data_IF_653375381438
#
_entry.id   IF_653375381438
#
_cell.length_a   1.000
_cell.length_b   1.000
_cell.length_c   1.000
_cell.angle_alpha   90.00
_cell.angle_beta   90.00
_cell.angle_gamma   90.00
#
_symmetry.space_group_name_H-M   'P 1'
#
loop_
_entity.id
_entity.type
_entity.pdbx_description
1 polymer ?
#
# COMPACT_ATOMS: atom_id res chain seq x y z
N UNK A 1 -26.27 19.50 -9.53
CA UNK A 1 -26.32 18.72 -7.87
C UNK A 1 -24.59 17.82 -7.92
N UNK A 2 -24.14 17.90 -6.80
CA UNK A 2 -23.12 17.15 -6.56
C UNK A 2 -22.61 15.76 -6.74
N UNK A 3 -22.00 15.24 -7.22
CA UNK A 3 -21.71 13.95 -8.14
C UNK A 3 -21.64 12.86 -7.11
N UNK A 4 -22.01 11.94 -6.85
CA UNK A 4 -21.90 10.57 -6.16
C UNK A 4 -20.67 9.89 -6.97
N UNK A 5 -19.62 9.67 -5.60
CA UNK A 5 -18.44 9.14 -6.49
C UNK A 5 -18.24 8.31 -5.27
N UNK A 6 -17.95 6.77 -5.96
CA UNK A 6 -17.20 5.55 -5.87
C UNK A 6 -16.17 5.47 -5.80
N UNK A 7 -15.13 5.28 -4.55
CA UNK A 7 -14.28 4.81 -4.33
C UNK A 7 -13.15 3.35 -4.58
N UNK A 8 -13.26 2.68 -5.88
CA UNK A 8 -12.72 2.02 -5.67
C UNK A 8 -11.19 1.79 -5.66
N UNK A 9 -10.99 0.85 -4.12
CA UNK A 9 -9.85 0.52 -3.08
C UNK A 9 -9.70 -0.89 -3.01
N UNK A 10 -8.58 -0.98 -2.40
CA UNK A 10 -8.55 -2.37 -1.45
C UNK A 10 -8.37 -2.09 -0.14
N UNK A 11 -10.19 -2.23 0.58
CA UNK A 11 -10.42 -1.41 1.92
C UNK A 11 -11.05 -2.47 2.70
N UNK A 12 -10.82 -2.41 4.17
CA UNK A 12 -11.67 -2.90 4.68
C UNK A 12 -10.29 -4.71 4.92
N UNK A 13 -9.09 -4.62 4.24
CA UNK A 13 -8.45 -5.69 4.91
C UNK A 13 -7.72 -5.54 6.29
N UNK A 14 -7.76 -4.32 6.93
CA UNK A 14 -6.71 -3.70 7.70
C UNK A 14 -5.44 -3.88 7.77
N UNK A 15 -5.28 -3.09 6.32
CA UNK A 15 -3.88 -2.50 5.53
C UNK A 15 -3.77 -0.97 5.83
N UNK A 16 -2.70 -1.23 6.74
CA UNK A 16 -2.26 0.77 6.97
C UNK A 16 -2.01 1.27 6.11
N UNK A 17 -1.61 0.87 4.86
CA UNK A 17 -1.15 1.86 3.39
C UNK A 17 -1.90 2.04 2.69
N UNK A 18 -3.58 1.08 2.78
CA UNK A 18 -4.88 1.48 2.13
C UNK A 18 -5.49 2.87 2.65
N UNK A 19 -5.51 2.45 4.08
CA UNK A 19 -6.11 3.14 5.06
C UNK A 19 -5.67 4.37 5.19
N UNK A 20 -4.09 4.99 4.98
CA UNK A 20 -4.04 5.83 4.98
C UNK A 20 -4.26 6.72 4.19
N UNK A 21 -3.63 6.01 2.76
CA UNK A 21 -4.15 6.11 1.53
C UNK A 21 -5.73 7.06 1.32
N UNK A 22 -6.69 5.92 2.00
CA UNK A 22 -8.04 6.84 1.44
C UNK A 22 -8.71 7.81 2.48
N UNK A 23 -7.58 7.51 3.49
CA UNK A 23 -8.30 9.03 4.54
C UNK A 23 -7.85 10.48 3.71
N UNK A 24 -6.57 10.49 3.32
CA UNK A 24 -5.94 11.15 2.35
C UNK A 24 -6.65 11.64 1.40
N UNK A 25 -6.73 10.62 0.32
CA UNK A 25 -8.14 11.13 -0.77
C UNK A 25 -9.49 11.61 -0.05
N UNK A 26 -9.72 11.29 0.76
CA UNK A 26 -11.14 11.81 1.10
C UNK A 26 -11.19 13.04 1.28
N UNK A 27 -10.14 12.96 2.21
CA UNK A 27 -9.74 14.79 2.67
C UNK A 27 -9.60 15.60 1.65
N UNK A 28 -8.76 15.37 0.74
CA UNK A 28 -8.38 15.78 -0.88
C UNK A 28 -9.32 16.76 -1.57
N UNK A 29 -10.10 15.05 -1.65
CA UNK A 29 -11.42 15.49 -2.88
C UNK A 29 -12.45 16.22 -1.93
N UNK A 30 -12.77 16.36 -0.97
CA UNK A 30 -13.51 17.11 -0.16
C UNK A 30 -12.79 18.64 0.01
N UNK A 31 -11.47 18.70 -0.35
CA UNK A 31 -11.27 20.58 -0.59
C UNK A 31 -11.11 20.66 -1.69
N UNK A 32 -11.43 19.47 -3.11
CA UNK A 32 -12.01 20.12 -4.22
C UNK A 32 -13.15 20.45 -3.98
N UNK A 33 -13.93 19.31 -3.81
CA UNK A 33 -15.48 19.50 -4.42
C UNK A 33 -16.31 19.81 -3.11
N UNK A 34 -16.15 20.32 -1.69
CA UNK A 34 -16.87 20.58 -0.65
C UNK A 34 -17.00 19.43 0.11
N UNK A 35 -16.96 19.99 1.13
CA UNK A 35 -17.42 18.63 2.69
C UNK A 35 -18.54 17.93 2.13
N UNK A 36 -19.50 18.85 1.90
CA UNK A 36 -20.96 17.49 1.49
C UNK A 36 -20.63 16.78 0.45
N UNK A 37 -19.65 16.48 -0.43
CA UNK A 37 -19.41 15.28 -1.36
C UNK A 37 -19.69 14.33 -0.78
N UNK A 38 -20.33 13.12 -1.96
CA UNK A 38 -21.31 12.12 -1.64
C UNK A 38 -20.15 11.13 -2.28
N UNK A 39 -19.24 10.51 -0.91
CA UNK A 39 -19.06 9.32 -1.16
C UNK A 39 -19.57 7.84 -0.87
N UNK A 40 -19.21 7.09 -1.81
CA UNK A 40 -19.44 5.11 -1.62
C UNK A 40 -17.98 4.75 -1.62
N UNK A 41 -17.69 3.83 -0.86
CA UNK A 41 -16.70 2.84 -0.42
C UNK A 41 -16.78 1.83 -0.60
N UNK A 42 -16.61 0.71 -1.29
CA UNK A 42 -16.21 -1.02 -1.57
C UNK A 42 -15.61 -0.92 -0.41
N UNK A 43 -16.26 -2.14 0.17
CA UNK A 43 -14.88 -2.77 1.50
C UNK A 43 -14.82 -4.27 1.31
N UNK A 44 -14.35 -4.70 1.48
CA UNK A 44 -13.99 -6.53 2.15
C UNK A 44 -14.73 -6.75 3.30
N UNK A 45 -14.63 -5.90 4.33
CA UNK A 45 -15.09 -5.67 5.56
C UNK A 45 -15.55 -4.49 5.82
N UNK A 46 -16.70 -4.53 6.03
CA UNK A 46 -16.96 -2.82 6.45
C UNK A 46 -16.27 -2.19 7.62
N UNK A 47 -16.67 -3.97 8.93
CA UNK A 47 -16.54 -3.45 10.67
C UNK A 47 -15.19 -2.48 10.32
N UNK A 48 -14.11 -3.10 9.77
CA UNK A 48 -12.19 -3.03 9.95
C UNK A 48 -12.54 -1.26 9.62
N UNK A 49 -13.37 -1.00 8.23
CA UNK A 49 -13.25 0.28 7.70
C UNK A 49 -13.71 1.28 8.54
N UNK A 50 -14.97 1.20 9.25
CA UNK A 50 -15.88 1.79 10.34
C UNK A 50 -14.88 2.26 11.44
N UNK A 51 -13.46 1.36 11.18
CA UNK A 51 -12.65 1.87 12.79
C UNK A 51 -12.26 3.24 12.38
N UNK A 52 -12.01 3.94 11.38
CA UNK A 52 -11.32 4.95 11.14
C UNK A 52 -12.19 5.88 9.77
N UNK A 53 -13.21 5.41 9.03
CA UNK A 53 -13.95 5.76 8.19
C UNK A 53 -15.23 5.72 8.66
N UNK A 54 -15.62 7.03 9.08
CA UNK A 54 -17.67 7.04 9.72
C UNK A 54 -18.02 6.93 8.60
N UNK A 55 -19.53 6.07 8.95
CA UNK A 55 -20.39 6.40 7.96
C UNK A 55 -21.28 7.80 8.20
N UNK A 56 -21.81 8.03 7.24
CA UNK A 56 -22.70 9.40 7.94
C UNK A 56 -23.35 9.30 6.40
N UNK A 57 -24.83 11.06 6.37
CA UNK A 57 -25.34 11.06 5.21
C UNK A 57 -24.07 11.40 3.88
N UNK A 58 -23.19 11.80 3.81
CA UNK A 58 -22.34 11.68 2.74
C UNK A 58 -21.78 10.73 2.43
N UNK A 59 -21.30 9.58 3.63
CA UNK A 59 -20.39 8.61 3.07
C UNK A 59 -21.14 7.29 3.51
N UNK A 60 -21.14 6.54 2.77
CA UNK A 60 -21.57 4.95 2.66
C UNK A 60 -20.19 3.96 2.41
N UNK A 61 -20.34 2.52 3.22
CA UNK A 61 -19.50 1.61 3.23
C UNK A 61 -20.12 0.75 3.00
N UNK A 62 -19.93 -0.08 1.68
CA UNK A 62 -20.39 -1.34 1.01
C UNK A 62 -19.69 -2.55 0.90
N UNK A 63 -19.68 -3.42 1.43
CA UNK A 63 -19.35 -4.62 1.31
C UNK A 63 -19.32 -5.46 0.09
N UNK A 64 -18.24 -5.65 -0.70
CA UNK A 64 -18.22 -6.44 -1.97
C UNK A 64 -17.59 -7.68 -1.38
N UNK A 65 -18.31 -8.58 -2.22
CA UNK A 65 -17.94 -10.21 -1.45
C UNK A 65 -17.17 -11.08 -2.67
N UNK A 66 -16.21 -11.27 -2.17
CA UNK A 66 -14.75 -12.14 -2.82
C UNK A 66 -15.55 -12.86 -4.29
N UNK A 67 -16.27 -13.84 -4.35
CA UNK A 67 -17.14 -14.56 -4.90
C UNK A 67 -17.79 -13.80 -6.32
N UNK A 68 -18.28 -12.57 -5.81
CA UNK A 68 -19.50 -12.22 -6.72
C UNK A 68 -19.25 -10.96 -6.95
N UNK A 69 -18.19 -10.11 -6.98
CA UNK A 69 -17.35 -9.38 -7.28
C UNK A 69 -17.75 -8.65 -8.61
N UNK A 70 -18.07 -9.27 -9.00
CA UNK A 70 -18.53 -8.69 -10.60
C UNK A 70 -19.92 -8.34 -10.50
N UNK A 71 -20.61 -8.68 -10.12
CA UNK A 71 -22.02 -8.02 -10.07
C UNK A 71 -21.98 -7.08 -8.41
N UNK A 72 -21.19 -6.75 -8.04
CA UNK A 72 -21.07 -6.07 -7.08
C UNK A 72 -20.63 -4.82 -7.70
N UNK A 73 -19.21 -4.99 -8.36
CA UNK A 73 -18.91 -3.86 -8.90
C UNK A 73 -19.60 -2.77 -9.74
N UNK A 74 -20.54 -3.81 -10.60
CA UNK A 74 -21.48 -3.52 -11.60
C UNK A 74 -22.85 -2.62 -11.07
N UNK A 75 -23.26 -3.27 -9.95
CA UNK A 75 -24.13 -2.34 -8.95
C UNK A 75 -23.48 -0.99 -8.53
N UNK A 76 -22.28 -1.02 -7.78
CA UNK A 76 -21.60 0.28 -7.58
C UNK A 76 -21.29 1.37 -8.41
N UNK A 77 -21.27 1.05 -9.77
CA UNK A 77 -20.69 1.60 -10.85
C UNK A 77 -22.00 2.22 -11.31
N UNK A 78 -23.45 1.89 -11.10
CA UNK A 78 -24.73 2.13 -11.90
C UNK A 78 -25.44 2.71 -10.78
N UNK A 79 -25.08 2.52 -9.27
CA UNK A 79 -25.58 3.93 -8.35
C UNK A 79 -24.60 4.99 -8.26
N UNK A 80 -23.47 4.98 -8.82
CA UNK A 80 -22.74 6.29 -8.40
C UNK A 80 -22.33 7.42 -9.77
N UNK A 81 -22.14 8.77 -9.79
CA UNK A 81 -21.64 9.14 -10.76
C UNK A 81 -19.96 9.76 -11.41
N UNK A 82 -19.66 9.21 -10.63
CA UNK A 82 -18.11 9.43 -11.12
C UNK A 82 -17.58 8.24 -10.17
N UNK A 83 -16.99 7.38 -10.89
CA UNK A 83 -15.50 6.44 -10.63
C UNK A 83 -14.48 6.75 -10.16
N UNK A 84 -13.36 6.47 -9.31
CA UNK A 84 -12.15 6.79 -9.09
C UNK A 84 -11.20 5.89 -8.90
N UNK A 85 -10.41 4.73 -9.55
CA UNK A 85 -9.69 3.71 -8.72
C UNK A 85 -8.68 4.52 -7.62
N UNK A 86 -8.88 4.31 -6.49
CA UNK A 86 -7.90 4.82 -5.45
C UNK A 86 -7.32 3.88 -4.96
N UNK A 87 -6.38 2.82 -5.58
CA UNK A 87 -5.51 1.73 -5.11
C UNK A 87 -4.28 1.78 -5.79
N UNK A 88 -2.95 2.01 -5.10
CA UNK A 88 -1.93 1.59 -5.85
C UNK A 88 -1.19 0.58 -6.58
N UNK A 89 -2.70 -0.13 -6.15
CA UNK A 89 -2.13 -1.78 -7.23
C UNK A 89 -2.87 -1.87 -7.74
N UNK A 90 -3.59 -0.71 -8.64
CA UNK A 90 -4.78 -0.97 -10.01
C UNK A 90 -4.30 -1.77 -11.44
N UNK A 91 -3.03 -1.52 -11.52
CA UNK A 91 -2.42 -2.42 -12.81
C UNK A 91 -1.29 -3.32 -12.54
N UNK A 92 -1.69 -4.09 -11.54
CA UNK A 92 -0.76 -5.37 -11.44
C UNK A 92 -1.46 -6.34 -10.88
N UNK A 93 -1.17 -8.19 -11.10
CA UNK A 93 -1.37 -9.18 -10.40
C UNK A 93 -0.67 -9.87 -9.98
N UNK A 94 0.60 -9.22 -9.58
CA UNK A 94 1.43 -9.70 -8.62
C UNK A 94 1.02 -10.23 -7.34
N UNK A 95 -0.30 -9.22 -7.05
CA UNK A 95 -0.53 -9.73 -5.24
C UNK A 95 -1.87 -10.81 -5.59
N UNK A 96 -3.16 -10.72 -6.89
CA UNK A 96 -4.13 -11.57 -6.59
C UNK A 96 -5.15 -11.31 -8.19
N UNK A 97 -5.04 -11.67 -9.41
CA UNK A 97 -5.49 -11.29 -11.03
C UNK A 97 -7.00 -11.09 -10.43
N UNK A 98 -7.27 -11.62 -9.52
CA UNK A 98 -9.24 -10.63 -9.35
C UNK A 98 -8.94 -9.32 -9.33
N UNK A 99 -8.12 -9.33 -8.11
CA UNK A 99 -8.07 -7.68 -7.86
C UNK A 99 -7.52 -6.99 -9.06
N UNK A 100 -7.03 -6.82 -9.45
CA UNK A 100 -6.75 -6.42 -11.10
C UNK A 100 -8.09 -6.71 -11.64
N UNK A 101 -8.54 -7.29 -12.04
CA UNK A 101 -9.65 -7.53 -12.66
C UNK A 101 -10.61 -6.99 -11.98
N UNK A 102 -11.10 -6.66 -10.90
CA UNK A 102 -11.94 -5.49 -10.31
C UNK A 102 -11.62 -4.22 -10.37
N UNK A 103 -10.42 -3.87 -10.79
CA UNK A 103 -10.15 -2.44 -10.81
C UNK A 103 -11.04 -2.30 -12.57
N UNK A 104 -10.44 -3.40 -13.39
CA UNK A 104 -10.53 -3.52 -14.87
C UNK A 104 -12.37 -3.40 -15.10
N UNK A 105 -12.58 -3.75 -14.41
CA UNK A 105 -14.34 -4.36 -14.53
C UNK A 105 -14.81 -2.82 -14.32
N UNK A 106 -14.58 -1.86 -13.04
CA UNK A 106 -15.01 -1.18 -12.61
C UNK A 106 -14.96 -0.10 -14.01
N UNK A 107 -13.75 0.22 -14.34
CA UNK A 107 -13.42 1.08 -15.73
C UNK A 107 -14.34 0.60 -16.75
N UNK A 108 -14.30 -0.64 -16.84
CA UNK A 108 -15.54 -1.35 -18.26
C UNK A 108 -16.63 -0.63 -18.05
N UNK A 109 -17.39 -0.56 -16.75
CA UNK A 109 -18.82 -0.77 -16.04
C UNK A 109 -18.97 0.46 -16.41
N UNK A 110 -17.91 1.62 -15.79
CA UNK A 110 -17.85 2.94 -15.81
C UNK A 110 -18.31 3.89 -17.34
N UNK A 111 -17.07 3.01 -18.35
CA UNK A 111 -17.44 3.32 -19.83
C UNK A 111 -18.56 2.66 -20.27
N UNK A 112 -19.01 1.62 -20.42
CA UNK A 112 -20.67 1.12 -20.80
C UNK A 112 -21.25 1.65 -20.41
N UNK A 113 -21.64 2.04 -19.53
CA UNK A 113 -22.96 3.41 -18.41
C UNK A 113 -22.04 5.00 -19.23
N UNK A 114 -21.51 5.23 -19.53
CA UNK A 114 -20.82 6.43 -20.17
C UNK A 114 -20.89 7.54 -18.87
N UNK A 115 -20.03 6.76 -17.98
CA UNK A 115 -19.59 7.99 -16.57
C UNK A 115 -18.20 7.82 -16.45
N UNK A 116 -17.82 9.13 -16.05
CA UNK A 116 -16.24 9.30 -15.69
C UNK A 116 -15.71 8.01 -15.16
N UNK A 117 -14.46 7.84 -15.76
CA UNK A 117 -13.68 7.11 -14.45
C UNK A 117 -12.30 7.64 -14.20
N UNK A 118 -11.51 8.01 -13.31
CA UNK A 118 -10.08 8.38 -13.07
C UNK A 118 -9.48 7.51 -12.45
N UNK A 119 -8.29 7.03 -12.65
CA UNK A 119 -7.28 6.35 -12.02
C UNK A 119 -6.93 7.74 -11.11
N UNK A 120 -6.93 7.30 -9.95
CA UNK A 120 -6.14 8.42 -8.58
C UNK A 120 -5.12 8.12 -7.74
N UNK A 121 -3.56 8.84 -8.22
CA UNK A 121 -2.75 7.93 -7.36
C UNK A 121 -2.28 6.19 -7.46
N UNK A 122 -2.52 6.02 -8.75
CA UNK A 122 -2.25 4.90 -9.07
C UNK A 122 -0.80 3.73 -9.39
N UNK A 123 -0.47 2.93 -9.36
CA UNK A 123 0.57 2.10 -10.26
C UNK A 123 0.42 1.14 -11.10
N UNK A 124 1.42 0.87 -11.95
CA UNK A 124 1.60 -0.27 -12.59
C UNK A 124 2.56 -1.45 -12.21
N UNK A 125 2.53 -2.16 -12.16
CA UNK A 125 3.72 -3.50 -11.50
C UNK A 125 3.87 -4.33 -12.18
N UNK A 126 4.29 -5.50 -11.77
CA UNK A 126 4.32 -6.98 -12.94
C UNK A 126 2.81 -7.16 -13.50
N UNK A 127 3.22 -7.62 -14.64
CA UNK A 127 1.36 -8.30 -14.83
C UNK A 127 1.79 -9.83 -15.98
N UNK A 128 1.21 -10.44 -16.22
CA UNK A 128 1.63 -11.67 -17.03
C UNK A 128 0.69 -10.82 -18.58
N UNK A 129 0.98 -11.97 -19.77
CA UNK A 129 1.34 -11.02 -20.66
C UNK A 129 -0.81 -11.03 -21.72
N UNK A 130 -1.29 -12.14 -20.62
CA UNK A 130 -3.19 -11.83 -20.75
C UNK A 130 -3.23 -10.60 -19.92
N UNK A 131 -3.21 -10.44 -18.68
CA UNK A 131 -3.75 -9.24 -17.95
C UNK A 131 -2.86 -7.88 -18.54
N UNK A 132 -1.58 -7.90 -19.29
CA UNK A 132 -1.15 -6.75 -19.61
C UNK A 132 -1.97 -6.25 -21.03
N UNK A 133 -2.26 -7.30 -21.55
CA UNK A 133 -3.80 -6.91 -22.94
C UNK A 133 -5.08 -6.41 -22.22
N UNK A 134 -5.45 -7.53 -21.85
CA UNK A 134 -6.42 -6.51 -20.61
C UNK A 134 -6.26 -5.58 -20.52
N UNK A 135 -5.07 -4.92 -19.30
CA UNK A 135 -4.81 -3.68 -18.77
C UNK A 135 -4.95 -2.58 -20.04
N UNK A 136 -3.92 -2.89 -21.22
CA UNK A 136 -3.79 -1.98 -22.35
C UNK A 136 -5.81 -1.47 -22.54
N UNK A 137 -6.47 -2.51 -23.12
CA UNK A 137 -8.06 -2.97 -23.30
C UNK A 137 -8.92 -1.84 -22.02
N UNK A 138 -8.39 -2.19 -21.47
CA UNK A 138 -9.19 -1.48 -19.97
C UNK A 138 -9.32 -0.31 -20.00
N UNK A 139 -8.06 -0.28 -19.41
CA UNK A 139 -7.12 1.25 -18.79
C UNK A 139 -7.44 2.22 -19.74
N UNK A 140 -7.22 2.06 -21.22
CA UNK A 140 -7.57 2.73 -22.46
C UNK A 140 -8.62 3.91 -22.40
N UNK A 141 -9.90 2.71 -21.49
CA UNK A 141 -11.27 3.48 -21.21
C UNK A 141 -11.56 4.63 -20.29
N UNK A 142 -10.12 4.90 -19.58
CA UNK A 142 -9.95 5.62 -18.30
C UNK A 142 -9.73 7.07 -19.20
N UNK A 143 -10.68 8.21 -18.18
CA UNK A 143 -10.88 9.52 -18.59
C UNK A 143 -9.33 10.42 -18.35
N UNK A 144 -8.96 10.07 -17.02
CA UNK A 144 -7.43 10.10 -16.47
C UNK A 144 -6.86 9.12 -15.76
N UNK A 145 -5.92 9.27 -15.77
CA UNK A 145 -4.58 8.02 -15.08
C UNK A 145 -3.84 9.09 -14.70
N UNK A 146 -4.02 9.55 -13.08
CA UNK A 146 -2.61 9.82 -12.39
C UNK A 146 -1.98 8.60 -11.90
N UNK A 147 -0.60 8.33 -12.13
CA UNK A 147 0.23 7.59 -11.95
C UNK A 147 1.27 8.36 -11.26
N UNK A 148 1.49 7.40 -10.06
CA UNK A 148 2.06 7.42 -9.01
C UNK A 148 3.96 7.59 -9.28
N UNK A 149 4.39 7.28 -9.80
CA UNK A 149 5.58 6.80 -10.50
C UNK A 149 5.82 6.67 -11.75
N UNK A 150 6.95 7.51 -12.04
CA UNK A 150 7.35 7.47 -13.54
C UNK A 150 7.47 6.94 -14.51
N UNK A 151 7.62 5.55 -13.62
CA UNK A 151 8.18 4.16 -14.31
C UNK A 151 6.46 3.26 -14.43
N UNK A 152 5.68 3.59 -13.43
CA UNK A 152 4.48 2.94 -13.84
C UNK A 152 3.56 4.06 -14.85
N UNK A 153 4.05 4.80 -15.17
CA UNK A 153 3.47 5.77 -16.50
C UNK A 153 4.22 5.36 -17.76
N UNK A 154 4.89 5.22 -17.47
CA UNK A 154 5.78 4.09 -18.54
C UNK A 154 5.62 2.90 -18.98
N UNK A 155 5.50 2.18 -17.98
CA UNK A 155 5.03 0.96 -17.77
C UNK A 155 3.76 0.58 -18.56
N UNK A 156 2.63 1.07 -18.77
CA UNK A 156 1.29 1.64 -18.99
C UNK A 156 1.64 1.77 -20.48
N UNK A 157 2.43 2.96 -20.90
CA UNK A 157 2.45 3.49 -22.31
C UNK A 157 3.20 2.62 -22.55
N UNK A 158 4.15 1.42 -22.47
CA UNK A 158 4.67 0.32 -23.36
C UNK A 158 3.76 -0.55 -23.27
N UNK A 159 2.97 -0.82 -22.82
CA UNK A 159 1.71 -1.71 -22.78
C UNK A 159 0.63 -1.26 -23.63
N UNK A 160 0.91 -0.16 -24.29
CA UNK A 160 -0.29 0.56 -25.15
C UNK A 160 -1.22 1.15 -24.79
N UNK A 161 -1.51 1.58 -23.44
CA UNK A 161 -2.41 2.13 -22.79
C UNK A 161 -2.78 3.88 -23.69
N UNK A 162 -3.83 4.34 -24.27
CA UNK A 162 -3.71 5.37 -24.70
C UNK A 162 -4.49 6.53 -24.36
N UNK A 163 -5.51 6.07 -22.74
CA UNK A 163 -5.68 7.24 -21.84
C UNK A 163 -4.86 8.27 -21.25
N UNK A 164 -5.32 9.23 -21.20
CA UNK A 164 -4.37 10.35 -20.39
C UNK A 164 -3.33 10.08 -19.17
N UNK A 165 -2.35 10.17 -19.38
CA UNK A 165 -1.91 9.89 -18.13
C UNK A 165 -0.50 11.14 -18.01
N UNK A 166 -0.88 11.18 -16.45
CA UNK A 166 0.02 12.20 -15.97
C UNK A 166 0.74 11.82 -14.36
N UNK A 167 1.78 12.06 -14.62
CA UNK A 167 2.54 11.45 -13.22
C UNK A 167 2.30 12.58 -12.25
N UNK A 168 1.90 11.99 -10.98
CA UNK A 168 1.92 12.91 -9.82
C UNK A 168 2.77 11.77 -8.64
N UNK A 169 2.32 11.61 -7.57
CA UNK A 169 2.76 11.12 -6.42
C UNK A 169 1.58 10.19 -5.64
N UNK A 170 1.66 9.27 -4.79
CA UNK A 170 1.12 8.75 -3.52
C UNK A 170 0.06 9.56 -2.50
N UNK A 171 -0.96 9.88 -2.25
CA UNK A 171 -1.49 10.49 -1.79
C UNK A 171 -1.45 9.95 -0.09
N UNK A 172 -0.81 8.79 -0.01
CA UNK A 172 -0.43 8.19 1.34
C UNK A 172 1.10 9.01 2.07
N UNK A 173 1.88 10.39 1.52
CA UNK A 173 2.62 11.49 1.44
C UNK A 173 1.86 12.55 1.94
N UNK A 174 0.55 12.91 1.94
CA UNK A 174 -0.09 14.09 2.42
C UNK A 174 -0.40 13.15 3.58
N UNK A 175 -1.04 12.11 4.30
CA UNK A 175 -0.99 11.10 5.27
C UNK A 175 -0.11 11.70 6.44
N UNK A 176 -0.71 12.30 7.52
CA UNK A 176 -0.46 13.06 9.00
C UNK A 176 -1.05 11.77 10.03
N UNK A 177 -0.59 11.04 11.26
CA UNK A 177 -1.07 11.05 12.36
C UNK A 177 -1.96 12.22 12.84
N UNK A 178 -2.99 11.83 14.14
CA UNK A 178 -3.49 12.52 15.04
C UNK A 178 -2.66 12.70 15.76
N UNK A 179 -3.02 14.21 16.29
CA UNK A 179 -1.84 14.70 17.49
C UNK A 179 -1.65 13.77 18.36
N UNK A 180 -2.67 13.26 19.21
CA UNK A 180 -2.97 12.18 20.02
C UNK A 180 -1.75 10.76 19.77
N UNK A 181 -1.76 11.08 19.11
CA UNK A 181 -1.00 10.08 18.29
C UNK A 181 0.74 9.90 18.48
N UNK A 182 0.73 11.26 18.18
CA UNK A 182 2.39 11.68 18.32
C UNK A 182 2.97 10.65 20.14
N UNK A 183 4.27 10.35 19.13
CA UNK A 183 4.88 9.69 20.51
C UNK A 183 4.03 8.52 20.98
N UNK A 184 3.10 7.73 20.14
CA UNK A 184 3.12 6.63 20.52
C UNK A 184 3.76 5.35 21.16
N UNK A 185 4.92 5.20 20.22
CA UNK A 185 6.06 4.04 20.55
C UNK A 185 6.88 4.34 21.69
N UNK A 186 7.25 5.19 22.48
CA UNK A 186 7.38 5.64 23.37
C UNK A 186 5.96 5.35 25.05
N UNK A 187 5.51 5.96 24.53
CA UNK A 187 4.12 5.32 25.52
C UNK A 187 3.90 4.02 25.59
N UNK A 188 3.67 3.26 24.31
CA UNK A 188 3.42 1.64 24.53
C UNK A 188 4.65 0.67 24.81
N UNK A 189 6.04 1.38 24.62
CA UNK A 189 7.12 1.10 24.94
C UNK A 189 8.27 2.06 25.43
N UNK A 190 7.85 2.49 26.25
CA UNK A 190 8.93 3.26 27.60
C UNK A 190 10.45 2.89 27.67
N UNK A 191 10.58 1.84 27.63
CA UNK A 191 11.69 0.94 28.49
C UNK A 191 12.77 0.27 26.94
N UNK A 192 12.26 0.26 25.77
CA UNK A 192 12.53 0.38 24.69
C UNK A 192 13.87 0.83 24.35
N UNK A 193 14.45 1.81 24.22
CA UNK A 193 15.47 2.78 23.62
C UNK A 193 15.27 3.00 22.56
N UNK A 194 16.29 2.78 21.86
CA UNK A 194 16.46 2.60 20.21
C UNK A 194 15.87 1.89 19.59
N UNK A 195 14.73 2.11 18.62
CA UNK A 195 14.54 1.24 17.76
C UNK A 195 14.30 0.63 16.30
N UNK A 196 14.83 -0.54 16.34
CA UNK A 196 14.17 -0.57 14.81
C UNK A 196 13.25 -1.32 14.43
N UNK A 197 12.74 -0.77 13.51
CA UNK A 197 11.38 -1.54 12.57
C UNK A 197 11.38 -2.69 11.65
N UNK A 198 11.18 -3.70 11.86
CA UNK A 198 10.89 -4.58 10.89
C UNK A 198 9.65 -5.17 10.30
N UNK A 199 9.01 -4.19 9.01
CA UNK A 199 8.35 -4.53 8.31
C UNK A 199 7.83 -5.22 7.54
N UNK A 200 8.08 -6.47 7.81
CA UNK A 200 7.99 -7.52 6.79
C UNK A 200 6.85 -8.48 6.62
N UNK A 201 6.51 -8.74 5.19
CA UNK A 201 5.34 -9.77 4.73
C UNK A 201 5.81 -11.12 4.32
N UNK A 202 5.02 -12.65 4.22
CA UNK A 202 5.45 -13.29 3.32
C UNK A 202 5.65 -13.60 2.35
N UNK A 203 6.67 -12.97 1.50
CA UNK A 203 6.56 -12.72 -0.09
C UNK A 203 6.38 -13.77 -1.06
N UNK A 204 6.48 -15.21 -0.35
CA UNK A 204 6.93 -16.19 -1.10
C UNK A 204 5.23 -17.08 -0.96
N UNK A 205 4.09 -16.40 -0.56
CA UNK A 205 2.66 -16.71 -0.20
C UNK A 205 1.93 -16.15 -1.36
N UNK A 206 2.36 -15.02 -2.57
CA UNK A 206 1.73 -14.86 -3.41
C UNK A 206 2.18 -15.34 -4.75
N UNK A 207 1.59 -15.05 -5.87
CA UNK A 207 0.03 -14.49 -5.78
C UNK A 207 -0.87 -15.19 -4.85
N UNK A 208 -2.12 -14.85 -4.78
CA UNK A 208 -3.43 -15.77 -4.69
C UNK A 208 -4.24 -16.26 -5.65
N UNK A 209 -4.18 -17.36 -5.68
CA UNK A 209 -4.93 -17.87 -7.03
C UNK A 209 -6.61 -18.40 -6.28
N UNK A 210 -7.38 -18.20 -7.63
CA UNK A 210 -8.26 -18.69 -7.63
C UNK A 210 -8.75 -20.31 -7.83
N UNK A 211 -9.45 -21.00 -6.61
CA UNK A 211 -9.34 -22.60 -6.71
C UNK A 211 -11.20 -22.37 -6.15
N UNK A 212 -11.50 -23.41 -6.87
CA UNK A 212 -12.94 -24.38 -6.01
C UNK A 212 -12.68 -25.08 -4.39
N UNK A 213 -11.57 -25.43 -4.50
CA UNK A 213 -11.05 -26.34 -3.33
C UNK A 213 -9.73 -26.23 -2.65
N UNK A 214 -9.61 -26.31 -1.56
CA UNK A 214 -8.38 -26.33 -1.41
C UNK A 214 -8.18 -26.78 0.06
N UNK A 215 -6.79 -26.53 0.68
CA UNK A 215 -6.72 -26.74 2.13
C UNK A 215 -6.95 -25.08 3.07
N UNK A 216 -7.85 -25.10 3.97
CA UNK A 216 -8.43 -24.32 5.38
C UNK A 216 -7.26 -23.04 5.05
N UNK A 217 -5.71 -23.67 5.65
CA UNK A 217 -4.62 -23.19 6.24
C UNK A 217 -4.38 -22.15 5.01
N UNK A 218 -4.28 -22.61 3.90
CA UNK A 218 -3.43 -21.83 2.50
C UNK A 218 -5.05 -20.58 2.28
N UNK A 219 -6.74 -20.79 2.65
CA UNK A 219 -7.43 -19.74 1.88
C UNK A 219 -7.35 -18.43 2.35
N UNK A 220 -6.88 -17.61 1.54
CA UNK A 220 -6.83 -16.41 2.02
C UNK A 220 -8.54 -15.99 2.19
N UNK A 221 -9.62 -15.63 1.28
CA UNK A 221 -10.54 -15.78 1.17
C UNK A 221 -11.18 -16.92 -0.15
N UNK A 222 -12.03 -17.70 0.54
CA UNK A 222 -12.46 -18.29 -0.68
C UNK A 222 -13.26 -17.38 -2.03
N UNK A 223 -12.99 -17.78 -3.13
CA UNK A 223 -12.39 -18.70 -3.76
C UNK A 223 -11.00 -18.51 -4.13
N UNK A 224 -10.26 -17.76 -3.40
CA UNK A 224 -8.67 -17.31 -3.41
C UNK A 224 -7.81 -18.44 -2.05
N UNK A 225 -6.83 -18.84 -2.63
CA UNK A 225 -5.66 -19.47 -1.75
C UNK A 225 -4.43 -19.20 -2.51
N UNK A 226 -3.61 -18.35 -1.50
CA UNK A 226 -2.38 -18.38 -1.13
C UNK A 226 -1.10 -19.74 -2.08
N UNK A 227 -0.15 -18.82 -2.60
CA UNK A 227 0.76 -20.23 -3.19
C UNK A 227 1.50 -20.94 -1.92
N UNK A 228 1.15 -22.37 -2.09
CA UNK A 228 1.76 -23.56 -0.76
C UNK A 228 2.31 -24.49 -1.61
N UNK A 229 3.31 -24.22 -2.58
CA UNK A 229 4.48 -25.22 -3.12
C UNK A 229 5.18 -25.69 -2.13
N UNK A 230 5.89 -27.02 -1.99
CA UNK A 230 6.87 -27.11 -1.17
C UNK A 230 7.87 -26.01 -0.91
N UNK A 231 8.48 -25.54 -2.17
CA UNK A 231 9.25 -24.79 -2.04
C UNK A 231 9.31 -23.28 -1.80
N UNK A 232 7.77 -22.72 -1.93
CA UNK A 232 6.73 -21.92 -1.41
C UNK A 232 7.47 -21.55 0.16
N UNK A 233 6.61 -22.61 0.59
CA UNK A 233 6.80 -23.00 1.94
C UNK A 233 8.07 -22.85 2.64
N UNK A 234 9.06 -23.71 2.04
CA UNK A 234 10.74 -23.79 2.80
C UNK A 234 11.35 -22.31 2.61
N UNK A 235 11.32 -21.48 1.63
CA UNK A 235 11.87 -20.23 0.99
C UNK A 235 11.01 -19.49 2.44
N UNK A 236 9.69 -19.57 2.64
CA UNK A 236 8.94 -18.81 3.86
C UNK A 236 9.48 -18.73 5.46
N UNK A 237 9.69 -20.03 5.51
CA UNK A 237 10.09 -20.52 6.55
C UNK A 237 11.67 -19.89 6.88
N UNK A 238 12.87 -19.85 5.92
CA UNK A 238 13.97 -19.55 5.96
C UNK A 238 14.11 -18.21 6.27
N UNK A 239 12.54 -17.32 5.49
CA UNK A 239 12.80 -15.85 5.43
C UNK A 239 12.67 -15.39 7.28
N UNK A 240 11.43 -16.24 7.94
CA UNK A 240 11.55 -16.08 9.04
C UNK A 240 12.50 -16.51 10.05
N UNK A 241 13.28 -17.52 9.76
CA UNK A 241 14.61 -17.91 10.98
C UNK A 241 15.92 -16.40 10.27
N UNK A 242 15.74 -16.23 8.91
CA UNK A 242 17.00 -14.72 8.96
C UNK A 242 16.51 -13.75 9.78
N UNK A 243 15.46 -13.45 9.20
CA UNK A 243 15.09 -12.08 10.23
C UNK A 243 14.88 -12.09 11.77
N UNK A 244 14.77 -13.52 11.94
CA UNK A 244 14.83 -13.60 13.64
C UNK A 244 16.04 -13.65 14.15
N UNK A 245 17.04 -14.27 13.03
CA UNK A 245 18.59 -14.10 13.32
C UNK A 245 18.79 -12.75 13.07
N UNK A 246 18.91 -11.64 11.78
CA UNK A 246 19.09 -9.84 12.00
C UNK A 246 18.46 -9.58 13.00
N UNK A 247 17.03 -9.84 14.11
CA UNK A 247 16.70 -8.86 15.49
C UNK A 247 17.57 -9.25 15.91
N UNK A 248 18.54 -10.76 16.24
CA UNK A 248 18.61 -11.03 17.83
C UNK A 248 20.30 -10.17 17.01
N UNK A 249 20.61 -9.80 16.34
CA UNK A 249 22.07 -9.27 16.04
C UNK A 249 21.86 -8.01 15.70
N UNK A 250 20.72 -7.00 15.59
CA UNK A 250 20.62 -6.07 15.99
C UNK A 250 20.36 -5.55 17.65
N UNK A 251 19.97 -6.67 18.66
CA UNK A 251 20.04 -6.33 19.87
C UNK A 251 21.30 -6.85 20.55
N UNK A 252 21.79 -7.70 20.08
CA UNK A 252 23.54 -8.28 20.69
C UNK A 252 24.23 -7.20 20.09
N UNK A 253 24.49 -6.93 19.36
CA UNK A 253 25.77 -6.02 18.30
C UNK A 253 25.27 -4.37 18.90
N UNK A 254 23.93 -3.87 18.79
CA UNK A 254 23.56 -2.46 18.67
C UNK A 254 22.67 -2.32 19.87
N UNK A 255 22.42 -3.37 20.85
CA UNK A 255 21.74 -2.93 22.01
C UNK A 255 20.46 -2.33 21.37
N UNK A 256 20.13 -1.92 20.57
CA UNK A 256 18.78 -1.62 20.12
C UNK A 256 17.10 -2.89 20.59
N UNK A 257 16.21 -2.40 20.43
CA UNK A 257 14.68 -3.07 20.30
C UNK A 257 14.25 -3.54 18.91
N UNK A 258 13.47 -4.33 18.47
CA UNK A 258 13.33 -4.47 17.46
C UNK A 258 11.51 -4.68 17.39
N UNK A 259 10.62 -3.86 17.09
CA UNK A 259 9.39 -3.40 16.34
C UNK A 259 8.63 -4.26 15.57
N UNK A 260 8.85 -5.59 15.33
CA UNK A 260 7.98 -6.70 14.27
C UNK A 260 6.52 -5.68 14.23
N UNK A 261 6.70 -5.33 12.92
CA UNK A 261 5.69 -3.98 12.27
C UNK A 261 4.81 -5.22 11.11
N UNK A 262 3.46 -5.21 11.76
CA UNK A 262 2.22 -6.26 10.92
C UNK A 262 1.31 -4.95 9.74
N UNK A 263 1.87 -4.78 8.82
CA UNK A 263 1.46 -3.33 8.02
C UNK A 263 -0.12 -3.76 7.75
N UNK A 264 -0.44 -4.74 7.17
CA UNK A 264 -1.78 -5.55 7.08
C UNK A 264 -1.78 -7.27 8.10
N UNK A 265 -3.32 -7.20 8.34
CA UNK A 265 -4.28 -7.72 9.27
C UNK A 265 -3.17 -9.33 8.64
N UNK A 266 -2.97 -9.75 7.55
CA UNK A 266 -2.32 -11.40 7.18
C UNK A 266 -1.08 -11.17 7.81
N UNK A 267 0.19 -10.32 8.01
CA UNK A 267 1.35 -9.75 8.38
C UNK A 267 1.54 -10.73 9.60
N UNK A 268 0.52 -10.35 10.41
CA UNK A 268 1.05 -10.97 11.98
C UNK A 268 0.73 -12.32 12.32
N UNK A 269 0.95 -13.33 11.22
CA UNK A 269 0.92 -14.57 11.44
C UNK A 269 2.76 -14.65 11.79
N UNK A 270 3.05 -13.90 10.44
CA UNK A 270 4.23 -14.06 9.64
C UNK A 270 5.15 -13.14 10.91
N UNK A 271 5.18 -12.15 11.71
CA UNK A 271 5.39 -11.49 12.73
C UNK A 271 5.70 -12.09 13.81
N UNK A 272 4.29 -12.80 14.49
CA UNK A 272 4.95 -13.89 15.59
C UNK A 272 5.44 -15.08 15.36
N UNK A 273 5.77 -15.44 14.15
CA UNK A 273 7.07 -16.38 13.62
C UNK A 273 7.84 -15.77 13.85
N UNK A 274 8.67 -14.97 13.02
CA UNK A 274 9.96 -14.44 14.04
C UNK A 274 10.06 -14.41 15.02
N UNK A 275 9.20 -13.68 15.81
CA UNK A 275 9.15 -13.60 17.17
C UNK A 275 9.51 -15.25 18.01
N UNK A 276 8.80 -15.72 17.62
CA UNK A 276 9.14 -17.09 18.27
C UNK A 276 10.41 -17.88 18.00
N UNK A 277 10.81 -17.45 16.81
CA UNK A 277 12.36 -18.00 16.66
C UNK A 277 13.45 -17.38 17.03
N UNK A 278 13.17 -16.08 17.89
CA UNK A 278 14.12 -15.20 18.55
C UNK A 278 14.75 -15.73 19.69
N UNK A 279 15.95 -15.65 20.01
CA UNK A 279 16.65 -15.71 20.98
C UNK A 279 16.57 -14.94 22.25
N UNK A 280 15.91 -13.22 21.93
CA UNK A 280 15.51 -12.20 23.13
C UNK A 280 14.48 -11.65 22.42
N UNK A 281 12.90 -12.65 22.82
CA UNK A 281 11.79 -11.95 22.23
C UNK A 281 11.08 -11.08 23.31
N UNK A 282 11.70 -10.53 24.29
CA UNK A 282 11.39 -9.66 25.55
C UNK A 282 11.91 -8.58 24.96
N UNK A 283 12.93 -8.06 24.17
CA UNK A 283 13.51 -6.89 23.18
C UNK A 283 12.65 -6.79 22.07
N UNK A 284 11.62 -7.37 21.52
CA UNK A 284 10.82 -7.17 20.66
C UNK A 284 9.32 -6.97 20.93
N UNK A 285 8.76 -6.41 20.17
CA UNK A 285 7.12 -6.13 20.04
C UNK A 285 6.25 -6.01 19.30
N UNK A 286 5.26 -7.01 18.52
CA UNK A 286 4.36 -6.90 17.71
C UNK A 286 3.57 -5.71 17.41
N UNK A 287 3.84 -4.52 16.81
CA UNK A 287 2.48 -4.34 16.50
C UNK A 287 1.56 -4.28 15.20
N UNK A 288 0.25 -4.70 15.39
CA UNK A 288 -1.03 -5.34 14.36
C UNK A 288 -1.71 -4.36 13.76
N UNK A 289 -1.50 -3.72 12.48
CA UNK A 289 -2.85 -3.31 11.71
C UNK A 289 -4.11 -3.32 12.22
N UNK A 290 -4.29 -4.57 12.99
CA UNK A 290 -5.58 -5.28 13.51
C UNK A 290 -6.17 -4.32 14.61
N UNK A 291 -5.00 -4.06 15.51
CA UNK A 291 -4.67 -3.69 16.81
C UNK A 291 -4.91 -1.90 16.35
N UNK A 292 -3.89 -1.23 15.85
CA UNK A 292 -3.49 0.18 16.04
C UNK A 292 -4.05 -0.01 14.03
N UNK A 293 -4.64 1.44 14.44
CA UNK A 293 -5.16 1.99 13.32
C UNK A 293 -4.16 3.06 12.51
N UNK A 294 -4.39 3.15 10.83
CA UNK A 294 -3.57 3.72 10.38
C UNK A 294 -2.89 5.00 10.79
N UNK A 295 -3.67 6.06 11.96
CA UNK A 295 -2.83 7.16 12.15
C UNK A 295 -1.75 6.65 13.32
N UNK A 296 -1.92 5.71 14.40
CA UNK A 296 -1.31 5.02 15.66
C UNK A 296 -0.25 4.49 14.67
N UNK A 297 -0.14 3.46 13.72
CA UNK A 297 0.94 2.88 12.80
C UNK A 297 1.50 3.78 11.94
N UNK A 298 1.65 4.54 11.92
CA UNK A 298 2.02 6.17 10.95
C UNK A 298 3.19 6.51 12.26
N UNK A 299 2.73 7.03 13.33
CA UNK A 299 3.56 7.37 14.33
C UNK A 299 4.79 6.35 14.91
N UNK A 300 3.95 4.95 14.89
CA UNK A 300 4.65 3.84 15.19
C UNK A 300 5.81 4.26 14.37
N UNK A 301 5.73 4.06 13.24
CA UNK A 301 6.88 3.93 12.13
C UNK A 301 7.73 4.92 12.28
N UNK A 302 7.07 6.15 12.25
CA UNK A 302 7.95 7.80 12.13
C UNK A 302 9.23 7.72 13.29
N UNK A 303 8.49 7.17 14.72
CA UNK A 303 9.26 7.01 15.92
C UNK A 303 10.27 5.70 15.63
N UNK A 304 10.75 5.73 14.83
CA UNK A 304 11.80 4.57 14.20
C UNK A 304 13.01 4.80 14.32
N UNK A 305 14.50 4.07 14.63
CA UNK A 305 15.75 4.38 14.48
C UNK A 305 15.87 4.34 12.92
N UNK A 306 15.58 2.66 12.47
CA UNK A 306 15.71 1.82 11.21
C UNK A 306 14.43 1.45 10.67
N UNK A 307 14.37 1.38 9.97
CA UNK A 307 13.18 0.33 9.30
C UNK A 307 13.94 -0.68 7.90
N UNK A 308 13.37 -1.54 8.52
CA UNK A 308 13.69 -3.11 7.13
C UNK A 308 12.66 -3.19 6.91
N UNK A 309 11.93 -3.01 5.42
CA UNK A 309 10.58 -3.49 5.28
C UNK A 309 10.65 -4.32 3.53
N UNK A 310 9.66 -4.85 3.46
CA UNK A 310 8.86 -5.35 2.22
C UNK A 310 7.56 -5.07 1.62
N UNK A 311 7.26 -4.36 2.97
CA UNK A 311 6.42 -2.97 2.66
C UNK A 311 6.28 -1.63 2.29
N UNK A 312 5.99 -1.45 0.89
CA UNK A 312 5.64 -0.31 0.08
C UNK A 312 5.24 1.07 1.01
N UNK A 313 4.20 0.79 1.50
CA UNK A 313 3.85 1.72 2.62
C UNK A 313 4.48 1.86 4.10
N UNK A 314 4.94 0.95 4.39
CA UNK A 314 6.18 1.38 5.34
C UNK A 314 6.79 2.36 5.65
N UNK A 315 7.68 2.36 4.08
CA UNK A 315 8.74 2.79 3.85
C UNK A 315 8.03 4.37 3.22
N UNK A 316 6.44 4.25 2.64
CA UNK A 316 6.57 5.81 2.63
C UNK A 316 6.00 6.45 3.64
N UNK A 317 5.27 5.84 4.40
CA UNK A 317 4.92 6.68 5.92
C UNK A 317 5.80 7.41 6.73
N UNK A 318 7.05 6.10 6.95
CA UNK A 318 8.03 6.50 7.29
C UNK A 318 8.74 7.87 6.93
N UNK A 319 9.09 8.15 5.74
CA UNK A 319 9.86 9.23 4.89
C UNK A 319 9.55 10.56 5.61
N UNK A 320 8.70 10.80 6.54
CA UNK A 320 8.01 12.18 6.54
C UNK A 320 8.96 12.52 7.81
N UNK A 321 9.25 11.38 8.53
CA UNK A 321 10.56 11.67 9.56
C UNK A 321 11.85 11.10 8.95
N UNK A 322 11.98 10.92 7.95
CA UNK A 322 13.17 10.75 7.23
C UNK A 322 14.02 9.39 7.98
N UNK A 323 13.27 8.27 8.49
CA UNK A 323 13.78 7.20 8.94
C UNK A 323 14.64 6.66 8.14
N UNK A 324 15.29 6.26 8.22
CA UNK A 324 16.62 5.50 7.50
C UNK A 324 15.93 4.18 6.87
N UNK A 325 16.26 3.87 5.99
CA UNK A 325 15.30 1.87 5.52
C UNK A 325 16.26 1.38 4.39
N UNK A 326 15.81 0.45 4.69
CA UNK A 326 16.37 -1.19 3.70
C UNK A 326 15.27 -2.06 2.86
N UNK A 327 14.83 -2.43 2.31
CA UNK A 327 13.77 -3.28 2.01
C UNK A 327 14.88 -4.38 1.18
N UNK A 328 13.22 -5.34 1.52
CA UNK A 328 13.87 -7.33 0.58
C UNK A 328 12.56 -7.34 -0.14
N UNK A 329 12.24 -7.87 -1.49
CA UNK A 329 11.01 -7.85 -1.75
C UNK A 329 10.80 -8.03 -3.57
N UNK A 330 10.24 -8.36 -3.62
CA UNK A 330 9.90 -8.44 -5.08
C UNK A 330 8.88 -7.21 -5.49
N UNK A 331 8.44 -6.29 -4.85
CA UNK A 331 7.37 -5.53 -5.22
C UNK A 331 8.09 -4.43 -5.82
N UNK A 332 7.90 -3.80 -7.10
CA UNK A 332 8.62 -3.12 -8.15
C UNK A 332 8.19 -1.55 -7.75
N UNK A 333 6.87 -1.56 -6.79
CA UNK A 333 6.75 -0.16 -6.43
C UNK A 333 7.80 -0.17 -5.04
N UNK A 334 8.65 -0.59 -4.37
CA UNK A 334 9.45 -0.07 -3.49
C UNK A 334 11.00 0.04 -4.45
N UNK A 335 11.17 -0.69 -5.89
CA UNK A 335 12.16 -0.88 -6.08
C UNK A 335 11.97 0.92 -7.01
N UNK A 336 11.13 1.23 -7.34
CA UNK A 336 10.67 2.12 -8.46
C UNK A 336 10.87 3.64 -7.26
N UNK A 337 10.15 3.67 -6.13
CA UNK A 337 10.52 4.24 -4.78
C UNK A 337 11.92 4.98 -4.42
N UNK A 338 12.68 3.36 -3.53
CA UNK A 338 13.66 3.95 -4.44
C UNK A 338 15.04 4.16 -4.55
N UNK A 339 14.72 3.99 -6.53
CA UNK A 339 15.09 4.54 -7.02
C UNK A 339 14.81 5.91 -7.61
N UNK A 340 13.97 6.76 -7.43
CA UNK A 340 13.26 8.21 -7.37
C UNK A 340 14.01 8.66 -5.72
N UNK A 341 14.06 7.92 -5.02
CA UNK A 341 14.77 8.52 -3.59
C UNK A 341 16.55 8.48 -3.82
N UNK A 342 17.10 7.66 -4.68
CA UNK A 342 18.45 7.61 -5.01
C UNK A 342 18.93 6.65 -4.09
N UNK A 343 18.15 5.68 -3.62
CA UNK A 343 18.80 5.19 -2.31
C UNK A 343 18.42 3.08 -2.77
N UNK A 344 18.75 3.63 -4.31
CA UNK A 344 18.30 1.85 -5.04
C UNK A 344 19.42 0.73 -4.46
N UNK A 345 20.37 1.05 -4.19
CA UNK A 345 21.08 -0.14 -3.36
C UNK A 345 20.70 -0.40 -2.38
N UNK A 346 19.98 -0.12 -1.32
CA UNK A 346 19.09 -0.46 -0.32
C UNK A 346 17.89 -1.41 -0.74
N UNK A 347 17.87 -1.87 -1.95
CA UNK A 347 17.09 -2.48 -2.28
C UNK A 347 17.40 -3.54 -2.65
N UNK A 348 17.09 -4.89 -1.74
CA UNK A 348 17.95 -6.22 -1.92
C UNK A 348 16.43 -6.95 -2.81
N UNK A 349 17.11 -7.56 -4.03
CA UNK A 349 15.75 -8.51 -4.82
C UNK A 349 15.63 -9.72 -3.94
N UNK A 350 14.62 -10.42 -3.46
CA UNK A 350 13.92 -11.50 -2.66
C UNK A 350 14.81 -12.97 -3.70
N UNK A 351 15.13 -12.53 -5.09
CA UNK A 351 15.64 -13.75 -5.50
C UNK A 351 17.26 -13.35 -5.58
N UNK A 352 17.99 -12.91 -5.04
CA UNK A 352 19.40 -12.60 -5.25
C UNK A 352 19.69 -13.75 -4.17
N UNK A 353 20.97 -14.54 -4.93
CA UNK A 353 21.19 -15.44 -4.13
C UNK A 353 21.69 -14.77 -2.07
N UNK A 354 22.20 -14.05 -2.59
CA UNK A 354 23.21 -13.41 -0.95
C UNK A 354 21.98 -11.98 -0.18
N UNK A 355 20.67 -12.09 -0.77
CA UNK A 355 20.18 -10.94 -0.17
C UNK A 355 19.90 -10.68 0.99
N UNK A 356 20.36 -11.79 1.97
CA UNK A 356 20.13 -12.29 3.40
C UNK A 356 21.79 -11.41 3.67
N UNK A 357 22.92 -11.32 3.05
CA UNK A 357 23.89 -10.81 3.31
C UNK A 357 23.42 -9.37 3.33
N UNK A 358 23.30 -9.04 2.05
CA UNK A 358 23.41 -7.48 1.44
C UNK A 358 22.05 -7.46 2.59
N UNK A 359 21.07 -7.74 3.12
CA UNK A 359 20.25 -6.71 4.12
C UNK A 359 20.76 -6.83 5.45
N UNK A 360 21.98 -7.56 6.01
CA UNK A 360 22.11 -6.98 6.83
C UNK A 360 23.68 -5.95 6.90
N UNK A 361 24.24 -6.32 5.52
CA UNK A 361 25.34 -5.12 5.21
C UNK A 361 24.80 -3.87 4.85
N UNK A 362 23.29 -3.42 4.22
CA UNK A 362 22.70 -2.44 4.63
C UNK A 362 21.84 -2.05 5.51
N UNK A 363 21.99 -2.66 6.53
CA UNK A 363 21.66 -2.14 7.59
C UNK A 363 22.70 -1.82 8.28
N UNK A 364 24.31 -1.91 8.34
CA UNK A 364 25.25 -1.54 9.15
C UNK A 364 25.44 -0.07 7.98
N UNK A 365 25.44 -0.32 6.74
CA UNK A 365 25.86 0.70 6.12
C UNK A 365 24.71 1.93 6.83
N UNK A 366 23.26 2.01 6.63
CA UNK A 366 22.78 2.60 7.39
C UNK A 366 23.10 3.41 8.29
N UNK A 367 23.75 2.99 9.08
CA UNK A 367 23.79 3.30 10.83
C UNK A 367 25.49 3.88 10.20
N UNK A 368 26.24 3.48 9.47
CA UNK A 368 27.14 4.12 9.22
C UNK A 368 27.11 5.10 8.60
N UNK A 369 26.15 5.82 7.56
CA UNK A 369 25.78 6.32 6.64
C UNK A 369 24.72 7.59 7.45
N UNK A 370 23.88 7.37 8.33
CA UNK A 370 22.54 7.68 9.31
C UNK A 370 22.38 9.00 8.61
N UNK A 371 23.08 10.11 8.98
CA UNK A 371 22.72 11.40 8.63
C UNK A 371 22.66 11.68 7.32
N UNK A 372 24.13 11.28 6.28
CA UNK A 372 23.71 11.72 4.56
C UNK A 372 22.11 10.89 4.23
N UNK A 373 22.25 9.72 4.93
CA UNK A 373 20.70 9.32 4.28
C UNK A 373 19.64 9.76 4.67
N UNK A 374 19.03 10.47 5.72
CA UNK A 374 18.27 11.39 6.53
C UNK A 374 17.93 12.52 5.26
N UNK A 375 19.22 12.76 5.03
CA UNK A 375 19.71 14.48 4.34
C UNK A 375 18.49 14.21 2.64
N UNK A 376 18.98 12.83 2.17
CA UNK A 376 18.52 12.14 0.83
C UNK A 376 17.02 12.07 1.00
N UNK A 377 16.68 11.42 1.74
CA UNK A 377 14.94 10.71 2.75
C UNK A 377 14.57 11.93 2.54
N UNK A 378 15.18 13.20 3.14
CA UNK A 378 14.58 14.63 3.19
C UNK A 378 13.88 15.23 2.09
N UNK A 379 15.48 14.88 1.08
CA UNK A 379 15.14 16.17 -0.22
C UNK A 379 13.86 15.15 -0.90
N UNK A 380 14.08 14.05 -0.84
CA UNK A 380 12.94 12.92 -1.48
C UNK A 380 12.06 13.31 -0.93
N UNK A 381 11.69 13.31 -0.17
CA UNK A 381 10.09 13.73 0.59
C UNK A 381 9.84 15.07 0.00
N UNK A 382 9.58 16.05 0.06
CA UNK A 382 9.59 17.36 -0.14
C UNK A 382 9.14 17.21 -1.92
N UNK A 383 10.21 16.70 -2.52
CA UNK A 383 9.63 16.55 -3.98
C UNK A 383 8.41 15.36 -3.95
N UNK A 384 8.39 14.24 -3.25
CA UNK A 384 6.80 13.54 -3.58
C UNK A 384 5.80 14.45 -2.80
N UNK A 385 6.24 14.89 -1.97
CA UNK A 385 5.14 15.61 -1.25
C UNK A 385 4.22 17.34 -2.16
N UNK A 386 5.56 17.69 -3.07
CA UNK A 386 5.03 18.54 -4.17
C UNK A 386 4.09 17.83 -5.29
N UNK A 387 4.74 16.73 -5.63
CA UNK A 387 3.71 16.02 -6.82
C UNK A 387 2.60 15.23 -6.18
N UNK A 388 2.52 15.45 -4.98
CA UNK A 388 1.42 14.95 -4.35
C UNK A 388 0.42 15.59 -4.59
N UNK A 389 0.35 16.80 -4.45
CA UNK A 389 -0.67 17.94 -4.27
C UNK A 389 -1.05 18.33 -5.71
N UNK A 390 -0.40 17.64 -6.93
CA UNK A 390 -0.80 17.66 -8.42
C UNK A 390 -1.79 16.80 -8.70
N UNK A 391 -2.15 16.00 -7.64
CA UNK A 391 -3.45 14.92 -7.86
C UNK A 391 -4.86 16.06 -7.75
N UNK A 392 -4.75 16.82 -6.85
CA UNK A 392 -5.99 17.80 -6.52
C UNK A 392 -5.92 18.69 -7.72
N UNK A 393 -4.76 19.25 -8.02
CA UNK A 393 -4.88 20.05 -9.24
C UNK A 393 -5.49 19.49 -10.37
N UNK A 394 -4.79 18.18 -10.56
CA UNK A 394 -5.55 17.78 -12.23
C UNK A 394 -6.85 17.11 -11.93
N UNK A 395 -6.95 16.53 -11.32
CA UNK A 395 -8.27 15.92 -10.75
C UNK A 395 -9.38 17.71 -11.00
N UNK A 396 -9.17 18.67 -10.70
CA UNK A 396 -10.08 19.95 -10.46
C UNK A 396 -10.02 20.06 -11.35
N UNK A 397 -8.60 20.11 -12.51
CA UNK A 397 -8.74 21.09 -14.02
C UNK A 397 -10.11 20.42 -14.91
N UNK A 398 -9.82 18.85 -14.70
CA UNK A 398 -10.91 17.88 -15.36
C UNK A 398 -11.98 18.27 -15.23
N UNK A 399 -12.14 18.73 -13.56
CA UNK A 399 -13.81 18.85 -13.30
C UNK A 399 -14.18 19.63 -13.81
N UNK A 400 -12.93 21.29 -13.47
CA UNK A 400 -13.70 22.55 -14.63
C UNK A 400 -13.76 22.78 -16.35
N UNK A 401 -13.23 21.48 -16.61
CA UNK A 401 -13.26 21.63 -17.83
C UNK A 401 -14.92 20.52 -18.62
N UNK A 402 -14.79 19.80 -17.92
CA UNK A 402 -15.67 18.85 -18.29
C UNK A 402 -17.37 18.55 -17.40
N UNK A 403 -16.83 18.72 -16.10
CA UNK A 403 -18.41 18.89 -15.17
C UNK A 403 -18.24 20.15 -14.04
N UNK A 404 -18.19 21.34 -14.30
CA UNK A 404 -17.90 22.59 -13.75
C UNK A 404 -18.93 22.62 -13.04
N UNK A 405 -20.33 21.92 -13.21
CA UNK A 405 -21.23 22.08 -12.17
C UNK A 405 -21.29 21.50 -10.92
N UNK A 406 -20.58 20.31 -10.87
CA UNK A 406 -19.64 19.67 -10.06
C UNK A 406 -19.09 19.89 -8.72
N UNK A 407 -18.48 21.11 -9.23
CA UNK A 407 -17.25 22.43 -8.35
C UNK A 407 -18.02 23.04 -7.70
N UNK A 408 -18.02 23.43 -6.05
CA UNK A 408 -18.75 24.10 -5.06
C UNK A 408 -18.67 25.77 -5.76
#
# INVERSE_FOLDING_TARGET
>A
MKPRILLVGYNGANNTGAEAKLLAIVDELRSVLGVDACFTVPSLKAENLKRYLQEGPNLKIKTVRPAMFPYDIWRLVRQNDLILLVEGSCYMDSWAPALLWFYLLATRNAHAMKKPCIAYSVDAGSASRFNRWLIRREASKTNLILARTQQAAKRLQEWGVTAPIEVTADNAFAFNPQPEDEGLLKRLWPDAGLVVGIAAEDIYKWPVQMRLWGHKEFCYRWPYYYSHSHECCAKSELLADVLAVQSDEIIDDYDMSVALLSMEGLDAAFANKIQSRMKHPERTKVFTSMQYNASQMTSILRSLEVLITSRYHAGVLSLANQVPQTAIGHDLRIKDLYTDLGINHLFVDHEDPDRYKLLSENFTYLLDNYNSIQHQLAKGFVQYKKREKNNAKLFRAYLEEHYPEWLP
#
